data_IF_018365006911
#
_entry.id   IF_018365006911
#
_cell.length_a   1.000
_cell.length_b   1.000
_cell.length_c   1.000
_cell.angle_alpha   90.00
_cell.angle_beta   90.00
_cell.angle_gamma   90.00
#
_symmetry.space_group_name_H-M   'P 1'
#
loop_
_entity.id
_entity.type
_entity.pdbx_description
1 polymer ?
#
# COMPACT_ATOMS: atom_id res chain seq x y z
N UNK A 1 -40.50 21.17 23.94
CA UNK A 1 -40.16 21.89 23.91
C UNK A 1 -39.08 22.96 25.23
N UNK A 2 -37.11 22.42 25.46
CA UNK A 2 -36.92 22.57 26.28
C UNK A 2 -35.62 22.94 25.96
N UNK A 3 -35.05 23.88 25.60
CA UNK A 3 -33.70 24.07 24.99
C UNK A 3 -32.83 24.11 26.21
N UNK A 4 -31.13 23.57 25.93
CA UNK A 4 -30.32 23.98 26.39
C UNK A 4 -28.87 24.49 26.16
N UNK A 5 -28.96 25.46 26.51
CA UNK A 5 -28.20 26.18 25.71
C UNK A 5 -26.55 25.87 26.38
N UNK A 6 -25.77 25.44 25.69
CA UNK A 6 -24.27 24.93 25.85
C UNK A 6 -23.18 26.80 26.02
N UNK A 7 -22.48 26.92 27.23
CA UNK A 7 -21.72 27.81 27.37
C UNK A 7 -20.80 27.66 27.10
N UNK A 8 -19.84 28.39 26.28
CA UNK A 8 -18.69 28.71 25.89
C UNK A 8 -17.58 28.83 26.90
N UNK A 9 -16.65 28.03 27.49
CA UNK A 9 -15.58 28.09 28.28
C UNK A 9 -14.05 28.50 28.15
N UNK A 10 -13.79 29.26 27.76
CA UNK A 10 -12.32 30.12 27.21
C UNK A 10 -11.15 30.02 28.35
N UNK A 11 -9.99 29.06 28.29
CA UNK A 11 -9.25 29.47 29.25
C UNK A 11 -7.94 30.22 28.73
N UNK A 12 -8.05 31.04 30.11
CA UNK A 12 -6.73 32.13 30.18
C UNK A 12 -5.38 31.96 29.63
N UNK A 13 -4.88 32.91 29.16
CA UNK A 13 -3.63 32.73 28.70
C UNK A 13 -2.43 33.09 29.98
N UNK A 14 -1.84 32.25 30.20
CA UNK A 14 -1.05 33.02 31.88
C UNK A 14 0.34 32.99 31.18
N UNK A 15 0.93 34.44 30.35
CA UNK A 15 2.45 35.11 29.81
C UNK A 15 2.97 34.99 31.13
N UNK A 16 3.77 33.97 30.75
CA UNK A 16 5.41 33.51 31.59
C UNK A 16 6.55 34.16 31.22
N UNK A 17 7.17 35.64 31.81
CA UNK A 17 8.11 36.33 31.58
C UNK A 17 9.08 35.54 31.76
N UNK A 18 10.35 35.68 30.85
CA UNK A 18 11.46 34.46 31.37
C UNK A 18 12.65 35.29 31.11
N UNK A 19 13.70 35.68 32.03
CA UNK A 19 14.49 36.23 32.24
C UNK A 19 15.71 35.87 31.84
N UNK A 20 16.04 36.70 30.22
CA UNK A 20 17.31 36.13 29.72
C UNK A 20 18.54 36.47 30.86
N UNK A 21 19.19 35.81 31.55
CA UNK A 21 20.69 36.32 31.92
C UNK A 21 21.48 35.43 30.80
N UNK A 22 22.39 36.59 30.33
CA UNK A 22 23.51 36.33 29.58
C UNK A 22 24.77 35.77 30.03
N UNK A 23 25.03 34.31 29.67
CA UNK A 23 26.71 33.88 29.98
C UNK A 23 27.34 33.67 28.69
N UNK A 24 28.21 34.50 28.94
CA UNK A 24 29.51 34.67 27.95
C UNK A 24 29.94 33.41 28.21
N UNK A 25 30.14 32.17 27.63
CA UNK A 25 31.55 31.56 27.44
C UNK A 25 32.04 31.46 25.58
N UNK A 26 33.52 31.64 25.88
CA UNK A 26 34.17 31.95 25.06
C UNK A 26 34.77 30.24 24.87
N UNK A 27 34.24 29.21 23.57
CA UNK A 27 34.67 28.28 23.35
C UNK A 27 34.66 28.57 21.85
N UNK A 28 36.05 28.78 21.13
CA UNK A 28 36.24 28.47 19.60
C UNK A 28 36.42 27.20 19.56
N UNK A 29 34.81 26.31 18.60
CA UNK A 29 34.87 25.17 18.05
C UNK A 29 35.62 26.15 16.40
N UNK A 30 36.53 24.91 15.66
CA UNK A 30 36.84 25.41 14.35
C UNK A 30 35.33 25.13 13.46
N UNK A 31 35.22 26.37 12.78
CA UNK A 31 34.35 26.16 12.08
C UNK A 31 34.89 24.91 10.78
N UNK A 32 34.18 23.56 10.65
CA UNK A 32 34.29 22.94 10.15
C UNK A 32 33.38 23.06 8.87
N UNK A 33 33.26 23.65 7.68
CA UNK A 33 32.43 24.00 6.54
C UNK A 33 32.54 22.68 5.77
N UNK A 34 31.54 21.81 6.57
CA UNK A 34 30.96 20.90 5.89
C UNK A 34 30.63 21.39 4.73
N UNK A 35 31.30 21.07 3.32
CA UNK A 35 30.81 21.35 1.95
C UNK A 35 29.65 20.17 1.72
N UNK A 36 28.51 21.18 1.83
CA UNK A 36 27.29 20.21 1.59
C UNK A 36 27.35 19.88 -0.04
N UNK A 37 28.25 19.06 -0.82
CA UNK A 37 27.72 18.94 -1.90
C UNK A 37 27.18 17.45 -1.95
N UNK A 38 25.91 17.79 -1.32
CA UNK A 38 24.85 16.81 -1.09
C UNK A 38 24.53 16.95 -2.89
N UNK A 39 25.00 15.93 -3.87
CA UNK A 39 24.10 15.50 -5.58
C UNK A 39 22.77 15.20 -4.80
N UNK A 40 21.20 16.13 -4.85
CA UNK A 40 20.29 15.53 -4.81
C UNK A 40 20.05 14.53 -5.93
N UNK A 41 20.37 13.21 -5.62
CA UNK A 41 20.19 12.40 -6.74
C UNK A 41 18.37 13.21 -6.65
N UNK A 42 18.08 12.83 -7.96
CA UNK A 42 16.94 12.96 -8.41
C UNK A 42 15.66 11.96 -8.22
N UNK A 43 14.94 11.84 -7.06
CA UNK A 43 14.21 10.79 -6.90
C UNK A 43 13.56 10.21 -8.55
N UNK A 44 13.34 9.26 -8.63
CA UNK A 44 12.64 8.51 -9.71
C UNK A 44 11.46 8.60 -9.43
N UNK A 45 10.72 9.69 -10.88
CA UNK A 45 9.51 9.41 -11.05
C UNK A 45 8.79 7.57 -11.41
N UNK A 46 8.01 7.40 -10.58
CA UNK A 46 7.32 5.55 -10.34
C UNK A 46 5.67 6.18 -11.23
N UNK A 47 5.37 7.11 -11.61
CA UNK A 47 3.80 7.56 -12.02
C UNK A 47 3.26 6.92 -13.01
N UNK A 48 4.66 6.03 -14.26
CA UNK A 48 4.37 5.17 -14.72
C UNK A 48 4.40 3.51 -14.71
N UNK A 49 4.66 3.29 -13.47
CA UNK A 49 5.11 2.46 -12.93
C UNK A 49 4.30 1.08 -13.56
N UNK A 50 2.95 1.44 -13.36
CA UNK A 50 1.89 -0.07 -13.44
C UNK A 50 1.10 0.08 -14.92
N UNK A 51 1.80 1.03 -16.14
CA UNK A 51 1.25 1.11 -17.40
C UNK A 51 1.39 0.28 -17.47
N UNK A 52 2.22 -1.35 -17.23
CA UNK A 52 2.30 -2.32 -17.66
C UNK A 52 1.22 -2.95 -17.55
N UNK A 53 0.04 -3.01 -16.54
CA UNK A 53 -0.96 -3.64 -16.61
C UNK A 53 -1.83 -3.30 -17.48
N UNK A 54 -2.22 -1.91 -17.83
CA UNK A 54 -3.39 -1.52 -19.17
C UNK A 54 -3.41 -2.65 -19.81
N UNK A 55 -4.49 -2.85 -19.81
CA UNK A 55 -5.84 -3.76 -21.10
C UNK A 55 -6.20 -5.18 -20.21
N UNK A 56 -6.25 -6.18 -20.80
CA UNK A 56 -6.97 -7.05 -20.32
C UNK A 56 -6.24 -8.44 -20.39
N UNK A 57 -6.03 -8.71 -19.22
CA UNK A 57 -5.18 -10.17 -19.33
C UNK A 57 -6.10 -11.18 -18.85
N UNK A 58 -5.39 -12.29 -18.79
CA UNK A 58 -6.08 -13.71 -18.34
C UNK A 58 -5.61 -14.08 -17.01
N UNK A 59 -6.24 -14.36 -16.02
CA UNK A 59 -5.48 -14.13 -14.28
C UNK A 59 -5.80 -15.73 -14.06
N UNK A 60 -4.65 -16.45 -13.76
CA UNK A 60 -4.60 -17.55 -12.78
C UNK A 60 -3.91 -17.31 -11.31
N UNK A 61 -5.06 -17.78 -10.41
CA UNK A 61 -5.01 -17.35 -9.19
C UNK A 61 -5.11 -18.90 -8.64
N UNK A 62 -3.78 -18.80 -7.17
CA UNK A 62 -3.37 -19.77 -6.25
C UNK A 62 -3.88 -18.84 -5.19
N UNK A 63 -5.17 -19.08 -3.90
CA UNK A 63 -5.34 -18.91 -2.67
C UNK A 63 -4.90 -20.31 -1.90
N UNK A 64 -4.63 -19.71 -0.70
CA UNK A 64 -4.47 -20.20 0.54
C UNK A 64 -5.60 -19.45 1.57
N UNK A 65 -6.76 -20.81 1.82
CA UNK A 65 -7.96 -19.72 2.55
C UNK A 65 -7.64 -19.99 3.95
N UNK A 66 -7.00 -21.37 4.46
CA UNK A 66 -6.73 -21.86 6.17
C UNK A 66 -4.91 -20.59 6.06
N UNK A 67 -5.03 -19.65 6.38
CA UNK A 67 -3.81 -18.38 6.45
C UNK A 67 -3.49 -18.55 7.81
N UNK A 68 -2.18 -18.34 8.08
CA UNK A 68 -1.32 -18.14 9.52
C UNK A 68 -1.94 -19.56 10.78
N UNK A 69 -2.68 -20.76 9.37
CA UNK A 69 -2.81 -21.83 10.78
C UNK A 69 -1.68 -23.12 9.83
N UNK A 70 -0.78 -23.26 9.15
CA UNK A 70 0.28 -23.70 8.68
C UNK A 70 -0.53 -25.09 7.67
N UNK A 71 -1.23 -25.00 7.06
CA UNK A 71 -1.91 -25.10 5.93
C UNK A 71 -1.02 -25.06 4.92
N UNK A 72 -1.03 -26.45 3.90
CA UNK A 72 -0.50 -26.36 2.20
C UNK A 72 -1.80 -26.38 1.35
N UNK A 73 -3.06 -26.46 1.79
CA UNK A 73 -3.79 -26.67 0.65
C UNK A 73 -4.17 -25.33 0.00
N UNK A 74 -3.82 -25.45 -1.22
CA UNK A 74 -4.05 -24.46 -1.70
C UNK A 74 -5.46 -24.54 -3.08
N UNK A 75 -6.05 -23.47 -3.15
CA UNK A 75 -7.84 -23.45 -4.05
C UNK A 75 -7.01 -22.75 -5.29
N UNK A 76 -7.34 -23.08 -6.51
CA UNK A 76 -7.08 -22.53 -7.71
C UNK A 76 -8.14 -21.94 -8.32
N UNK A 77 -8.05 -21.01 -9.09
CA UNK A 77 -8.92 -19.98 -9.81
C UNK A 77 -8.46 -19.24 -11.32
N UNK A 78 -9.56 -19.15 -12.42
CA UNK A 78 -9.26 -18.89 -13.26
C UNK A 78 -10.37 -17.66 -13.90
N UNK A 79 -9.68 -17.11 -15.01
CA UNK A 79 -10.51 -15.93 -15.15
C UNK A 79 -9.86 -14.73 -15.41
N UNK A 80 -10.49 -13.60 -15.37
CA UNK A 80 -9.46 -12.04 -16.18
C UNK A 80 -9.34 -11.02 -15.16
N UNK A 81 -8.62 -10.18 -15.53
CA UNK A 81 -8.42 -8.68 -14.91
C UNK A 81 -8.43 -7.75 -15.79
N UNK A 82 -9.05 -7.24 -15.84
CA UNK A 82 -9.05 -5.62 -17.26
C UNK A 82 -8.83 -4.41 -16.18
N UNK A 83 -7.93 -3.97 -17.03
CA UNK A 83 -7.19 -2.40 -16.11
C UNK A 83 -7.28 -1.65 -17.04
N UNK A 84 -7.97 -0.29 -16.24
CA UNK A 84 -8.00 0.93 -17.21
C UNK A 84 -6.84 2.23 -16.58
N UNK A 85 -6.58 2.51 -17.28
CA UNK A 85 -5.90 4.35 -16.77
C UNK A 85 -7.16 5.15 -16.38
N UNK A 86 -7.09 5.99 -15.46
CA UNK A 86 -8.29 6.79 -14.90
C UNK A 86 -7.98 8.04 -15.65
N UNK A 87 -8.57 8.17 -16.49
CA UNK A 87 -8.52 9.95 -17.09
C UNK A 87 -6.95 9.50 -17.87
N UNK A 88 -6.02 10.81 -18.11
CA UNK A 88 -4.76 11.03 -17.74
C UNK A 88 -3.82 10.76 -16.50
N UNK A 89 -4.32 10.10 -15.54
CA UNK A 89 -3.80 10.47 -14.28
C UNK A 89 -2.71 9.19 -14.13
N UNK A 90 -2.24 9.56 -13.02
CA UNK A 90 -1.23 9.02 -12.19
C UNK A 90 -2.21 7.36 -11.44
N UNK A 91 -2.99 6.95 -11.70
CA UNK A 91 -4.11 6.25 -11.15
C UNK A 91 -4.52 5.49 -12.29
N UNK A 92 -4.71 3.81 -11.68
CA UNK A 92 -5.29 3.10 -12.41
C UNK A 92 -6.63 2.09 -12.05
N UNK A 93 -7.40 1.91 -12.33
CA UNK A 93 -8.65 0.55 -11.96
C UNK A 93 -8.19 -0.74 -12.47
N UNK A 94 -8.65 -1.50 -11.55
CA UNK A 94 -8.49 -3.16 -11.72
C UNK A 94 -10.34 -3.25 -11.71
N UNK A 95 -10.57 -4.47 -12.61
CA UNK A 95 -11.77 -5.34 -12.62
C UNK A 95 -10.96 -6.61 -12.51
N UNK A 96 -11.67 -7.35 -11.34
CA UNK A 96 -10.82 -8.82 -11.46
C UNK A 96 -12.36 -9.71 -11.48
N UNK A 97 -12.10 -10.60 -11.56
CA UNK A 97 -13.32 -11.96 -12.00
C UNK A 97 -12.75 -13.59 -12.06
N UNK A 98 -12.48 -14.09 -11.58
CA UNK A 98 -12.01 -15.64 -11.06
C UNK A 98 -12.66 -16.38 -10.53
N UNK A 99 -13.18 -17.72 -11.41
CA UNK A 99 -13.73 -18.60 -10.78
C UNK A 99 -12.77 -20.21 -10.26
N UNK A 100 -13.32 -21.12 -9.68
CA UNK A 100 -12.65 -22.39 -9.59
C UNK A 100 -13.21 -23.17 -10.55
N UNK A 101 -12.01 -24.50 -10.98
CA UNK A 101 -12.93 -25.04 -12.05
C UNK A 101 -14.37 -25.76 -12.26
N UNK A 102 -14.39 -25.97 -10.81
CA UNK A 102 -16.06 -26.43 -10.88
C UNK A 102 -16.88 -25.41 -11.05
N UNK A 103 -16.56 -24.65 -10.90
CA UNK A 103 -17.53 -22.70 -10.85
C UNK A 103 -18.06 -22.82 -9.37
N UNK A 104 -18.22 -23.19 -8.49
CA UNK A 104 -18.25 -23.47 -7.27
C UNK A 104 -18.06 -22.26 -6.16
N UNK A 105 -16.90 -22.02 -6.54
CA UNK A 105 -16.27 -20.67 -6.15
C UNK A 105 -15.94 -19.44 -6.94
N UNK A 106 -15.68 -18.50 -6.66
CA UNK A 106 -15.82 -17.07 -7.59
C UNK A 106 -15.38 -15.95 -6.89
N UNK A 107 -14.07 -15.06 -7.63
CA UNK A 107 -14.01 -13.60 -6.57
C UNK A 107 -14.25 -12.79 -7.63
N UNK A 108 -15.19 -11.94 -7.01
CA UNK A 108 -15.14 -10.62 -8.53
C UNK A 108 -14.39 -9.36 -7.02
N UNK A 109 -13.29 -9.05 -7.70
CA UNK A 109 -12.54 -7.48 -6.75
C UNK A 109 -12.42 -6.64 -7.46
N UNK A 110 -12.04 -5.19 -7.18
CA UNK A 110 -11.90 -4.08 -7.60
C UNK A 110 -10.62 -3.61 -6.97
N UNK A 111 -9.85 -2.95 -7.56
CA UNK A 111 -8.55 -2.47 -7.12
C UNK A 111 -8.53 -1.00 -7.92
N UNK A 112 -8.21 -0.18 -6.88
CA UNK A 112 -7.89 1.38 -7.15
C UNK A 112 -6.34 1.56 -6.75
N UNK A 113 -5.88 2.06 -7.90
CA UNK A 113 -4.08 2.58 -7.67
C UNK A 113 -3.56 3.65 -7.43
N UNK A 114 -3.58 4.31 -6.73
CA UNK A 114 -2.80 5.97 -6.93
C UNK A 114 -1.71 6.27 -6.43
N UNK A 115 -0.98 7.18 -7.90
CA UNK A 115 0.26 7.68 -7.36
C UNK A 115 0.33 8.94 -6.50
N UNK A 116 1.53 9.06 -5.74
CA UNK A 116 1.57 10.68 -5.01
C UNK A 116 2.82 10.78 -4.88
N UNK A 117 2.81 11.47 -6.21
CA UNK A 117 3.93 12.42 -6.65
C UNK A 117 4.90 12.93 -5.30
N UNK A 118 4.58 13.28 -4.44
CA UNK A 118 5.97 13.74 -2.89
C UNK A 118 6.18 12.76 -2.50
N UNK A 119 5.48 11.61 -2.39
CA UNK A 119 6.11 10.38 -1.61
C UNK A 119 6.60 9.00 -2.35
N UNK A 120 6.40 9.36 -4.15
CA UNK A 120 6.75 8.84 -5.16
C UNK A 120 6.86 7.56 -4.67
N UNK A 121 5.48 7.25 -4.35
CA UNK A 121 4.88 6.05 -3.82
C UNK A 121 3.29 5.64 -4.54
N UNK A 122 3.12 4.27 -4.75
CA UNK A 122 1.41 4.07 -4.94
C UNK A 122 1.00 3.99 -3.93
N UNK A 123 -0.08 3.99 -3.66
CA UNK A 123 -1.35 3.35 -2.92
C UNK A 123 -1.99 2.47 -3.41
N UNK A 124 -2.49 0.91 -3.32
CA UNK A 124 -3.65 -0.14 -3.51
C UNK A 124 -4.16 -0.03 -2.41
N UNK A 125 -5.45 0.05 -3.22
CA UNK A 125 -7.06 0.18 -2.30
C UNK A 125 -7.61 -0.97 -3.15
N UNK A 126 -7.72 -2.16 -2.09
CA UNK A 126 -9.15 -3.18 -2.78
C UNK A 126 -10.27 -2.42 -2.57
N UNK A 127 -11.28 -2.89 -3.40
CA UNK A 127 -12.82 -2.10 -3.39
C UNK A 127 -13.63 -2.95 -2.53
N UNK A 128 -13.90 -3.34 -1.68
CA UNK A 128 -15.10 -4.10 -1.02
C UNK A 128 -16.68 -4.12 -1.96
N UNK A 129 -16.94 -4.34 -3.31
CA UNK A 129 -18.48 -4.38 -3.39
C UNK A 129 -19.14 -4.70 -2.91
N UNK A 130 -19.31 -5.48 -1.83
CA UNK A 130 -20.28 -6.90 -1.02
C UNK A 130 -20.74 -5.30 0.23
N UNK A 131 -19.79 -4.75 0.87
CA UNK A 131 -19.73 -4.05 1.73
C UNK A 131 -20.00 -2.52 1.57
N UNK A 132 -19.88 -2.25 -0.48
CA UNK A 132 -19.65 -0.92 -0.47
C UNK A 132 -18.88 -0.03 0.05
N UNK A 133 -17.20 -0.75 0.30
CA UNK A 133 -16.15 0.17 1.18
C UNK A 133 -14.91 0.34 0.78
N UNK A 134 -13.77 0.88 0.76
CA UNK A 134 -12.19 0.38 0.31
C UNK A 134 -11.57 0.20 1.87
N UNK A 135 -11.12 -1.32 1.25
CA UNK A 135 -10.00 -1.95 2.47
C UNK A 135 -9.24 -1.04 2.97
N UNK A 136 -8.69 -0.31 4.25
CA UNK A 136 -8.51 0.81 4.92
C UNK A 136 -6.96 0.02 5.88
N UNK A 137 -5.78 0.28 5.81
CA UNK A 137 -5.35 1.39 5.25
C UNK A 137 -5.14 0.69 3.72
N UNK A 138 -4.76 1.39 2.68
CA UNK A 138 -4.05 0.82 1.64
C UNK A 138 -2.97 0.22 1.99
N UNK A 139 -2.64 -1.26 0.83
CA UNK A 139 -0.93 -0.98 0.78
C UNK A 139 -0.29 -0.34 -0.09
N UNK A 140 0.92 0.39 0.41
CA UNK A 140 2.09 1.27 0.11
C UNK A 140 3.40 0.79 -0.63
N UNK A 141 3.72 1.23 -0.91
CA UNK A 141 5.01 1.07 -1.64
C UNK A 141 5.22 1.42 -2.91
N UNK A 142 6.30 1.10 -4.00
CA UNK A 142 7.18 1.06 -5.28
C UNK A 142 7.49 0.52 -6.07
N UNK A 143 7.58 0.25 -7.17
CA UNK A 143 8.24 -0.49 -8.05
C UNK A 143 9.49 0.08 -8.10
N UNK A 144 10.41 -0.66 -8.55
CA UNK A 144 11.96 -0.74 -9.05
C UNK A 144 12.07 -1.78 -10.27
N UNK A 145 12.15 -0.96 -11.34
CA UNK A 145 12.64 -1.81 -12.34
C UNK A 145 11.12 -3.26 -12.69
N UNK A 146 11.51 -4.41 -12.24
CA UNK A 146 10.59 -5.56 -12.78
C UNK A 146 10.24 -6.05 -11.19
N UNK A 147 10.44 -5.50 -10.10
CA UNK A 147 9.65 -6.12 -9.05
C UNK A 147 9.90 -4.80 -8.07
N UNK A 148 8.31 -5.01 -7.28
CA UNK A 148 7.83 -4.14 -6.27
C UNK A 148 7.20 -3.94 -5.04
N UNK A 149 7.72 -3.85 -3.88
CA UNK A 149 7.08 -4.20 -2.77
C UNK A 149 6.27 -3.27 -2.26
N UNK A 150 5.12 -3.29 -1.59
CA UNK A 150 3.77 -2.40 -1.02
C UNK A 150 3.28 -3.17 0.79
N UNK A 151 3.11 -2.84 1.85
CA UNK A 151 3.25 -3.25 2.38
C UNK A 151 1.66 -2.45 3.33
N UNK A 152 1.14 -3.05 4.22
CA UNK A 152 0.19 -2.26 5.51
C UNK A 152 -0.28 -3.12 6.42
N UNK A 153 -0.73 -3.22 7.31
CA UNK A 153 -0.95 -3.65 8.54
C UNK A 153 -2.84 -3.68 8.86
N UNK A 154 -2.80 -5.09 8.87
CA UNK A 154 -4.41 -5.05 9.15
C UNK A 154 -4.86 -5.94 9.94
N UNK A 155 -6.05 -6.59 10.53
CA UNK A 155 -6.71 -7.10 10.96
C UNK A 155 -7.16 -8.23 10.37
N UNK A 156 -6.50 -9.40 10.87
CA UNK A 156 -7.25 -11.09 10.36
C UNK A 156 -7.23 -11.84 11.82
N UNK A 157 -8.63 -12.36 11.35
CA UNK A 157 -9.16 -13.08 12.77
C UNK A 157 -8.57 -12.83 14.05
N UNK A 158 -9.06 -11.27 14.76
CA UNK A 158 -8.82 -10.56 15.86
C UNK A 158 -7.23 -9.92 16.25
N UNK A 159 -6.53 -10.96 15.17
CA UNK A 159 -4.65 -10.41 15.21
C UNK A 159 -4.32 -9.39 14.23
N UNK A 160 -3.49 -9.08 15.07
CA UNK A 160 -2.59 -7.55 14.00
C UNK A 160 -1.69 -8.35 13.06
N UNK A 161 -1.62 -8.12 12.09
CA UNK A 161 -0.70 -8.74 10.72
C UNK A 161 -0.15 -7.72 10.01
N UNK A 162 0.82 -8.14 9.27
CA UNK A 162 1.73 -7.36 8.41
C UNK A 162 1.09 -7.67 6.78
N UNK A 163 1.04 -6.85 6.22
CA UNK A 163 0.38 -7.57 4.33
C UNK A 163 1.43 -6.47 4.15
N UNK A 164 2.27 -8.13 2.72
CA UNK A 164 3.09 -7.69 2.07
C UNK A 164 2.50 -8.12 0.48
N UNK A 165 2.68 -7.32 -0.35
CA UNK A 165 2.36 -7.54 -1.78
C UNK A 165 3.21 -7.30 -2.67
N UNK A 166 4.16 -8.14 -3.33
CA UNK A 166 5.19 -8.55 -3.78
C UNK A 166 4.66 -8.46 -5.33
N UNK A 167 4.75 -7.56 -6.37
CA UNK A 167 5.13 -7.78 -7.92
C UNK A 167 6.32 -8.50 -8.37
N UNK A 168 6.21 -8.88 -9.43
CA UNK A 168 7.35 -9.94 -10.19
C UNK A 168 7.42 -9.96 -11.56
N UNK A 169 8.38 -10.53 -11.86
CA UNK A 169 8.05 -11.14 -13.69
C UNK A 169 7.81 -10.12 -14.27
N UNK A 170 7.52 -8.85 -14.17
CA UNK A 170 7.16 -7.79 -14.82
C UNK A 170 7.84 -7.71 -16.46
N UNK A 171 6.51 -8.09 -17.30
CA UNK A 171 6.86 -8.12 -19.05
C UNK A 171 5.76 -7.55 -19.88
N UNK A 172 5.18 -6.90 -20.83
CA UNK A 172 4.40 -6.80 -21.79
C UNK A 172 3.38 -7.74 -21.30
N UNK A 173 3.55 -9.13 -21.46
CA UNK A 173 2.63 -9.95 -21.77
C UNK A 173 2.57 -11.29 -20.26
N UNK A 174 3.40 -11.23 -19.30
CA UNK A 174 3.46 -11.58 -17.79
C UNK A 174 3.61 -10.85 -16.95
N UNK A 175 2.67 -11.08 -15.47
CA UNK A 175 3.44 -10.31 -14.50
C UNK A 175 2.95 -11.12 -13.03
N UNK A 176 3.59 -11.02 -12.30
CA UNK A 176 3.41 -11.95 -10.83
C UNK A 176 2.48 -11.29 -9.50
N UNK A 177 2.21 -11.68 -9.00
CA UNK A 177 2.00 -11.28 -7.77
C UNK A 177 1.10 -11.38 -6.51
N UNK A 178 2.29 -11.64 -5.24
CA UNK A 178 1.93 -12.34 -4.25
C UNK A 178 1.60 -11.67 -3.30
N UNK A 179 1.02 -11.79 -2.65
CA UNK A 179 0.64 -11.71 -1.08
C UNK A 179 0.94 -12.36 -0.05
N UNK A 180 1.79 -12.28 1.02
CA UNK A 180 2.21 -12.69 2.03
C UNK A 180 1.33 -11.89 3.69
N UNK A 181 0.82 -12.63 4.30
CA UNK A 181 1.07 -12.48 6.13
C UNK A 181 2.14 -12.95 6.65
N UNK A 182 2.40 -12.05 8.10
CA UNK A 182 3.29 -11.82 8.65
C UNK A 182 2.60 -11.83 10.37
N UNK A 183 2.61 -12.66 11.08
CA UNK A 183 2.25 -12.14 12.69
C UNK A 183 3.40 -12.44 13.50
N UNK A 184 4.24 -12.13 12.98
CA UNK A 184 5.38 -11.88 14.16
C UNK A 184 6.40 -10.31 14.09
N UNK A 185 5.72 -10.02 13.54
CA UNK A 185 5.99 -8.48 12.85
C UNK A 185 7.31 -8.76 11.86
N UNK A 186 7.25 -9.54 11.34
CA UNK A 186 7.79 -9.21 9.50
C UNK A 186 8.87 -9.87 9.36
N UNK A 187 9.33 -11.00 10.90
CA UNK A 187 10.56 -11.84 10.66
C UNK A 187 10.47 -13.24 10.21
N UNK A 188 8.77 -13.97 9.37
CA UNK A 188 8.47 -14.68 8.97
C UNK A 188 7.29 -14.27 8.32
N UNK A 189 7.25 -15.22 7.06
CA UNK A 189 5.69 -14.62 5.79
C UNK A 189 5.66 -15.66 5.33
N UNK A 190 4.50 -15.87 5.08
CA UNK A 190 3.41 -16.62 4.56
C UNK A 190 2.56 -16.16 3.28
N UNK A 191 3.00 -16.58 2.11
CA UNK A 191 2.41 -16.74 0.92
C UNK A 191 1.29 -17.30 1.12
N UNK A 192 -0.12 -16.29 0.75
CA UNK A 192 -1.28 -16.73 0.89
C UNK A 192 -2.44 -16.30 -0.28
N UNK A 193 -1.56 -15.53 -1.24
CA UNK A 193 -2.25 -15.73 -2.87
C UNK A 193 -0.97 -15.58 -3.40
N UNK A 194 -1.00 -15.91 -4.75
CA UNK A 194 -0.15 -15.99 -5.80
C UNK A 194 -1.23 -15.66 -7.12
N UNK A 195 -1.08 -14.76 -8.13
CA UNK A 195 -2.00 -14.28 -8.80
C UNK A 195 -0.87 -14.27 -9.84
N UNK A 196 -1.06 -14.65 -11.08
CA UNK A 196 -0.36 -14.58 -12.46
C UNK A 196 -1.14 -14.64 -13.79
N UNK A 197 -0.47 -13.01 -14.24
CA UNK A 197 -1.45 -12.27 -15.28
C UNK A 197 -0.55 -13.27 -16.62
N UNK A 198 -1.06 -12.88 -17.51
CA UNK A 198 -0.58 -13.25 -19.54
C UNK A 198 -1.61 -12.91 -20.08
N UNK A 199 -0.87 -12.38 -21.67
CA UNK A 199 -1.60 -11.90 -22.41
C UNK A 199 -0.70 -12.27 -23.66
#
# INVERSE_FOLDING_TARGET
MKSIRLGCILPAVMSAALFIGEVHALLGFPNSQVSANGSTATQRDGSHDFDFLIGDWKAHVRRLPERLKGSNVWVEYEGISNHKKLLDSNANFEEFDVSSPDNKLRIKAQTLRLYNPESHQWSIYLVDLDKGTLDLPPVVGQLNGKRGEFYNQQTWEGRAVLVRYVWLNISSKSSRMEQSFSSDGGKTWEVNWICELSR
#
